data_IF_898516394856
#
_entry.id   IF_898516394856
#
_cell.length_a   1.000
_cell.length_b   1.000
_cell.length_c   1.000
_cell.angle_alpha   90.00
_cell.angle_beta   90.00
_cell.angle_gamma   90.00
#
_symmetry.space_group_name_H-M   'P 1'
#
loop_
_entity.id
_entity.type
_entity.pdbx_description
1 polymer ?
#
# COMPACT_ATOMS: atom_id res chain seq x y z
N UNK A 1 -11.38 12.31 16.50
CA UNK A 1 -12.81 12.58 15.29
C UNK A 1 -14.15 11.33 16.14
N UNK A 2 -15.52 11.73 15.99
CA UNK A 2 -15.92 10.32 16.39
C UNK A 2 -15.75 9.59 15.49
N UNK A 3 -15.02 8.12 15.27
CA UNK A 3 -14.95 7.22 14.20
C UNK A 3 -15.97 6.30 14.22
N UNK A 4 -16.79 5.95 15.30
CA UNK A 4 -17.82 4.88 15.24
C UNK A 4 -18.82 5.70 14.42
N UNK A 5 -19.74 7.03 14.66
CA UNK A 5 -20.69 7.76 13.93
C UNK A 5 -20.09 7.78 11.95
N UNK A 6 -18.85 8.35 12.50
CA UNK A 6 -18.39 8.50 10.85
C UNK A 6 -18.36 7.21 9.77
N UNK A 7 -18.11 6.05 10.48
CA UNK A 7 -18.13 5.12 10.04
C UNK A 7 -19.56 4.23 9.54
N UNK A 8 -20.22 4.52 10.67
CA UNK A 8 -22.16 4.37 10.63
C UNK A 8 -22.53 5.25 9.73
N UNK A 9 -22.19 6.18 9.44
CA UNK A 9 -23.18 7.57 8.18
C UNK A 9 -23.30 6.97 6.91
N UNK A 10 -24.22 7.29 6.30
CA UNK A 10 -24.53 7.03 4.89
C UNK A 10 -23.70 7.93 3.93
N UNK A 11 -22.89 8.65 4.52
CA UNK A 11 -22.09 9.82 4.04
C UNK A 11 -20.78 9.08 3.98
N UNK A 12 -20.23 9.47 2.33
CA UNK A 12 -19.14 8.28 1.90
C UNK A 12 -17.79 9.28 1.87
N UNK A 13 -18.13 10.45 2.13
CA UNK A 13 -17.32 11.58 2.35
C UNK A 13 -16.59 11.63 4.05
N UNK A 14 -17.97 11.46 5.33
CA UNK A 14 -17.56 11.09 6.58
C UNK A 14 -16.70 10.08 6.62
N UNK A 15 -17.25 8.93 5.89
CA UNK A 15 -16.50 7.45 6.13
C UNK A 15 -14.81 7.99 5.10
N UNK A 16 -14.44 8.09 4.36
CA UNK A 16 -13.43 8.34 3.87
C UNK A 16 -12.43 9.10 4.63
N UNK A 17 -12.87 10.96 5.03
CA UNK A 17 -12.41 11.05 5.82
C UNK A 17 -12.28 10.52 7.34
N UNK A 18 -12.88 9.62 8.01
CA UNK A 18 -12.35 8.80 9.05
C UNK A 18 -11.53 7.37 8.60
N UNK A 19 -11.49 6.96 7.60
CA UNK A 19 -10.58 6.20 6.96
C UNK A 19 -9.28 6.91 6.66
N UNK A 20 -9.24 8.15 6.55
CA UNK A 20 -7.82 9.20 6.59
C UNK A 20 -7.42 9.05 7.91
N UNK A 21 -7.87 9.77 9.06
CA UNK A 21 -7.30 9.77 10.35
C UNK A 21 -7.12 8.29 11.08
N UNK A 22 -7.83 7.55 10.93
CA UNK A 22 -8.04 6.71 11.54
C UNK A 22 -6.44 5.76 12.25
N UNK A 23 -5.86 5.86 10.73
CA UNK A 23 -4.14 5.06 11.21
C UNK A 23 -3.70 6.01 12.08
N UNK A 24 -3.88 7.37 12.20
CA UNK A 24 -3.21 7.81 13.65
C UNK A 24 -3.19 7.13 14.80
N UNK A 25 -4.27 6.41 15.31
CA UNK A 25 -4.83 6.26 16.60
C UNK A 25 -4.07 4.88 16.74
N UNK A 26 -3.23 4.49 15.42
CA UNK A 26 -2.72 3.06 15.43
C UNK A 26 -2.96 1.72 16.72
N UNK A 27 -2.40 0.82 17.37
CA UNK A 27 -3.44 0.50 17.72
C UNK A 27 -5.04 0.38 18.82
N UNK A 28 -5.09 1.54 18.96
CA UNK A 28 -6.54 2.15 19.61
C UNK A 28 -7.36 2.30 18.54
N UNK A 29 -7.08 2.21 17.52
CA UNK A 29 -7.84 1.71 16.18
C UNK A 29 -8.80 0.71 15.87
N UNK A 30 -8.47 -0.72 16.80
CA UNK A 30 -9.08 -2.04 16.81
C UNK A 30 -10.18 -2.35 16.78
N UNK A 31 -11.12 -1.26 17.94
CA UNK A 31 -12.60 -1.39 17.90
C UNK A 31 -13.48 -0.90 16.31
N UNK A 32 -12.63 -0.41 15.53
CA UNK A 32 -13.13 0.15 14.44
C UNK A 32 -13.11 -0.41 13.05
N UNK A 33 -12.02 -1.46 12.89
CA UNK A 33 -11.12 -2.03 12.08
C UNK A 33 -12.71 -2.69 10.91
N UNK A 34 -13.14 -3.16 12.20
CA UNK A 34 -14.31 -4.50 11.13
C UNK A 34 -15.14 -3.40 10.54
N UNK A 35 -15.61 -2.51 11.36
CA UNK A 35 -16.49 -1.77 10.42
C UNK A 35 -15.94 -0.89 9.24
N UNK A 36 -14.38 -0.51 9.25
CA UNK A 36 -13.75 0.62 8.27
C UNK A 36 -13.75 -0.62 7.03
N UNK A 37 -13.03 -1.84 7.32
CA UNK A 37 -13.13 -3.44 6.57
C UNK A 37 -14.40 -3.59 5.37
N UNK A 38 -15.22 -3.29 6.39
CA UNK A 38 -16.95 -3.45 5.41
C UNK A 38 -17.20 -2.21 5.09
N UNK A 39 -16.99 -0.81 5.23
CA UNK A 39 -17.52 -0.37 4.48
C UNK A 39 -16.05 -0.03 2.84
N UNK A 40 -14.83 -0.02 3.43
CA UNK A 40 -14.20 -0.12 2.14
C UNK A 40 -14.66 -1.41 1.73
N UNK A 41 -15.18 -2.77 1.52
CA UNK A 41 -15.27 -3.50 0.74
C UNK A 41 -16.68 -3.77 0.30
N UNK A 42 -17.65 -2.90 0.79
CA UNK A 42 -18.99 -2.04 -0.18
C UNK A 42 -18.83 -1.32 -1.42
N UNK A 43 -17.29 -0.83 -1.49
CA UNK A 43 -17.17 -0.40 -2.73
C UNK A 43 -16.53 -0.97 -3.72
N UNK A 44 -17.87 -1.51 -5.12
CA UNK A 44 -17.53 -2.00 -5.85
C UNK A 44 -16.00 -1.19 -6.87
N UNK A 45 -15.37 -1.99 -7.16
CA UNK A 45 -13.65 -1.84 -7.80
C UNK A 45 -13.72 -2.18 -9.35
N UNK A 46 -15.32 -3.08 -9.57
CA UNK A 46 -15.09 -2.99 -11.09
C UNK A 46 -15.69 -1.87 -11.93
N UNK A 47 -16.27 -0.57 -11.21
CA UNK A 47 -17.18 0.14 -12.04
C UNK A 47 -15.83 0.61 -12.69
N UNK A 48 -16.50 1.66 -14.13
CA UNK A 48 -15.40 2.63 -14.75
C UNK A 48 -14.50 3.72 -13.90
N UNK A 49 -15.35 4.20 -13.17
CA UNK A 49 -14.68 5.21 -12.76
C UNK A 49 -14.99 4.98 -11.12
N UNK A 50 -14.68 5.53 -10.14
CA UNK A 50 -14.85 5.95 -8.58
C UNK A 50 -14.98 7.06 -8.78
N UNK A 51 -15.65 7.92 -7.44
CA UNK A 51 -15.62 9.28 -6.85
C UNK A 51 -14.33 9.43 -6.13
N UNK A 52 -14.11 10.72 -5.85
CA UNK A 52 -13.03 10.94 -5.18
C UNK A 52 -12.92 10.39 -3.65
N UNK A 53 -13.91 10.20 -3.42
CA UNK A 53 -14.14 10.17 -1.99
C UNK A 53 -14.13 8.42 -1.74
N UNK A 54 -14.98 7.94 -2.72
CA UNK A 54 -14.48 6.37 -2.92
C UNK A 54 -13.33 5.85 -2.57
N UNK A 55 -12.66 6.52 -3.75
CA UNK A 55 -10.95 6.01 -4.10
C UNK A 55 -10.22 6.76 -2.41
N UNK A 56 -10.82 7.22 -1.94
CA UNK A 56 -10.14 7.83 -0.59
C UNK A 56 -10.27 6.86 0.46
N UNK A 57 -11.71 6.59 0.52
CA UNK A 57 -12.28 5.38 1.29
C UNK A 57 -11.33 4.06 1.24
N UNK A 58 -11.07 3.99 0.38
CA UNK A 58 -10.34 2.54 -0.08
C UNK A 58 -9.15 2.81 0.47
N UNK A 59 -8.35 3.52 -0.41
CA UNK A 59 -6.69 3.84 -0.50
C UNK A 59 -6.36 3.85 1.40
N UNK A 60 -6.92 4.90 1.83
CA UNK A 60 -6.70 4.92 3.31
C UNK A 60 -7.32 4.13 4.07
N UNK A 61 -8.16 3.80 3.91
CA UNK A 61 -9.04 2.48 4.22
C UNK A 61 -8.07 1.36 4.59
N UNK A 62 -7.60 0.70 3.21
CA UNK A 62 -6.14 -0.11 3.13
C UNK A 62 -5.14 0.38 3.95
N UNK A 63 -4.43 1.36 4.12
CA UNK A 63 -3.52 1.97 4.95
C UNK A 63 -3.83 2.01 6.68
N UNK A 64 -4.60 2.57 6.45
CA UNK A 64 -5.54 2.25 8.62
C UNK A 64 -5.62 1.25 9.21
N UNK A 65 -5.94 0.42 7.83
CA UNK A 65 -6.30 -1.28 8.50
C UNK A 65 -4.81 -1.91 8.31
N UNK A 66 -3.58 -2.01 7.46
CA UNK A 66 -2.49 -2.26 7.81
C UNK A 66 -1.59 -1.76 9.04
N UNK A 67 -1.96 -0.34 9.39
CA UNK A 67 -0.99 0.53 10.47
C UNK A 67 -1.46 0.38 11.83
N UNK A 68 -2.97 -0.19 11.92
CA UNK A 68 -3.79 -0.30 13.02
C UNK A 68 -3.70 -1.93 13.64
N UNK A 69 -3.70 -2.49 12.52
CA UNK A 69 -3.30 -4.26 12.27
C UNK A 69 -2.05 -4.46 12.73
N UNK A 70 -1.21 -3.76 12.32
CA UNK A 70 0.29 -4.19 12.68
C UNK A 70 0.83 -3.92 14.32
N UNK A 71 0.56 -2.85 14.33
CA UNK A 71 0.68 -1.89 15.61
C UNK A 71 -0.50 -2.57 16.86
N UNK A 72 -1.30 -3.27 16.73
CA UNK A 72 -2.26 -4.46 17.77
C UNK A 72 -1.14 -5.76 17.57
N UNK A 73 -0.60 -6.40 16.83
CA UNK A 73 0.08 -7.71 16.45
C UNK A 73 -1.09 -8.32 15.60
N UNK A 74 -0.69 -8.78 14.61
CA UNK A 74 -1.06 -9.06 13.67
C UNK A 74 -0.87 -10.87 14.13
N UNK A 75 -2.28 -11.45 14.15
CA UNK A 75 -3.14 -13.02 14.39
C UNK A 75 -3.33 -13.54 13.13
N UNK A 76 -2.79 -14.46 12.50
CA UNK A 76 -3.11 -15.44 11.75
C UNK A 76 -4.13 -16.21 11.85
N UNK A 77 -4.72 -16.95 13.04
CA UNK A 77 -5.99 -17.32 13.51
C UNK A 77 -7.09 -16.49 13.95
N UNK A 78 -6.95 -15.10 13.84
CA UNK A 78 -8.18 -14.17 14.46
C UNK A 78 -8.38 -13.90 12.32
N UNK A 79 -9.41 -13.99 12.42
CA UNK A 79 -10.29 -14.97 11.05
C UNK A 79 -10.52 -12.60 10.47
N UNK A 80 -10.98 -11.92 11.29
CA UNK A 80 -10.64 -10.71 11.37
C UNK A 80 -9.54 -9.95 9.76
N UNK A 81 -8.69 -10.40 11.36
CA UNK A 81 -7.02 -9.80 10.82
C UNK A 81 -6.78 -10.71 9.22
N UNK A 82 -7.25 -12.13 9.05
CA UNK A 82 -6.88 -12.84 7.78
C UNK A 82 -7.95 -12.08 6.82
N UNK A 83 -8.63 -11.82 7.37
CA UNK A 83 -9.35 -11.23 5.74
C UNK A 83 -9.15 -9.46 5.30
N UNK A 84 -8.91 -9.36 6.80
CA UNK A 84 -8.24 -7.65 6.21
C UNK A 84 -6.82 -8.26 5.25
N UNK A 85 -5.78 -9.39 5.22
CA UNK A 85 -5.13 -9.75 4.32
C UNK A 85 -5.31 -9.75 3.38
N UNK A 86 -6.48 -11.00 3.08
CA UNK A 86 -6.64 -11.00 1.82
C UNK A 86 -7.35 -10.07 0.85
N UNK A 87 -8.06 -9.26 1.55
CA UNK A 87 -9.03 -8.12 1.13
C UNK A 87 -7.44 -6.89 0.28
N UNK A 88 -6.39 -6.80 1.44
CA UNK A 88 -5.33 -5.99 0.75
C UNK A 88 -4.85 -6.92 -0.32
N UNK A 89 -4.90 -7.69 -0.38
CA UNK A 89 -3.64 -8.35 -1.06
C UNK A 89 -4.27 -9.00 -2.92
N UNK A 90 -5.65 -8.23 -2.11
CA UNK A 90 -6.57 -8.38 -3.94
C UNK A 90 -6.50 -7.04 -4.55
N UNK A 91 -6.34 -5.88 -3.75
CA UNK A 91 -6.17 -4.54 -4.32
C UNK A 91 -5.33 -4.29 -5.45
N UNK A 92 -3.75 -4.99 -5.20
CA UNK A 92 -2.87 -4.26 -5.79
C UNK A 92 -3.34 -4.73 -7.66
N UNK A 93 -4.25 -5.60 -7.71
CA UNK A 93 -5.06 -6.42 -9.20
C UNK A 93 -6.32 -5.60 -9.52
N UNK A 94 -6.64 -4.33 -8.75
CA UNK A 94 -8.13 -3.75 -9.45
C UNK A 94 -7.72 -3.00 -10.27
N UNK A 95 -8.71 -2.47 -11.09
CA UNK A 95 -8.42 -1.72 -12.23
C UNK A 95 -8.13 -0.27 -11.87
N UNK A 96 -8.18 0.43 -10.77
CA UNK A 96 -7.93 1.65 -10.10
C UNK A 96 -6.33 1.53 -10.14
N UNK A 97 -5.49 2.37 -11.26
CA UNK A 97 -4.31 2.36 -10.85
C UNK A 97 -3.96 3.36 -9.16
N UNK A 98 -4.19 4.22 -8.87
CA UNK A 98 -4.33 4.83 -7.98
C UNK A 98 -4.19 4.24 -6.69
N UNK A 99 -5.64 2.98 -6.72
CA UNK A 99 -6.58 2.36 -5.09
C UNK A 99 -4.83 1.16 -5.69
N UNK A 100 -4.33 0.41 -6.56
CA UNK A 100 -3.73 -0.86 -6.41
C UNK A 100 -2.09 -0.31 -6.22
N UNK A 101 -1.84 1.03 -6.70
CA UNK A 101 -0.19 1.37 -6.19
C UNK A 101 -0.58 2.03 -4.28
N UNK A 102 -1.42 2.77 -3.95
CA UNK A 102 -1.63 2.90 -3.00
C UNK A 102 -1.70 1.43 -2.12
N UNK A 103 -2.09 0.40 -2.43
CA UNK A 103 -2.32 -0.95 -1.70
C UNK A 103 -1.27 -1.82 -1.41
N UNK A 104 -0.24 -1.41 -2.66
CA UNK A 104 1.23 -2.05 -2.34
C UNK A 104 2.00 -1.22 -1.20
N UNK A 105 1.66 0.30 -0.85
CA UNK A 105 2.41 0.92 -0.07
C UNK A 105 1.71 0.60 1.88
N UNK A 106 0.54 0.09 1.56
CA UNK A 106 -0.37 -0.46 2.92
C UNK A 106 0.20 -1.94 3.01
N UNK A 107 0.69 -2.74 2.13
CA UNK A 107 1.24 -3.93 2.09
C UNK A 107 2.58 -3.89 2.96
N UNK A 108 3.81 -2.70 3.01
CA UNK A 108 4.73 -2.06 3.77
C UNK A 108 4.10 -1.65 5.34
N UNK A 109 3.07 -1.41 5.39
CA UNK A 109 2.36 -0.99 6.43
C UNK A 109 2.36 -1.64 7.31
N UNK A 110 1.86 -3.24 6.89
CA UNK A 110 1.44 -4.33 7.80
C UNK A 110 2.49 -4.41 8.64
N UNK A 111 3.83 -4.30 8.56
CA UNK A 111 4.92 -4.66 9.60
C UNK A 111 5.37 -5.81 9.01
N UNK A 112 6.57 -6.44 9.40
CA UNK A 112 7.91 -7.78 8.73
C UNK A 112 6.95 -8.76 9.73
N UNK A 113 7.08 -9.77 8.78
CA UNK A 113 6.25 -9.85 7.87
C UNK A 113 5.22 -10.93 8.37
N UNK A 114 3.98 -11.48 8.00
CA UNK A 114 3.16 -12.74 7.65
C UNK A 114 4.10 -13.19 6.12
N UNK A 115 4.48 -14.12 6.08
CA UNK A 115 5.14 -14.33 4.87
C UNK A 115 3.94 -14.26 3.30
N UNK A 116 3.17 -13.93 3.77
CA UNK A 116 2.02 -14.08 2.24
C UNK A 116 2.58 -12.53 2.26
N UNK A 117 2.51 -11.58 2.92
CA UNK A 117 2.75 -10.10 2.41
C UNK A 117 3.92 -9.93 1.84
N UNK A 118 4.99 -10.87 2.25
CA UNK A 118 6.30 -10.64 1.10
C UNK A 118 5.89 -11.23 0.15
N UNK A 119 5.74 -12.73 0.06
CA UNK A 119 5.36 -13.72 -0.99
C UNK A 119 4.63 -12.84 -2.30
N UNK A 120 3.56 -11.94 -1.75
CA UNK A 120 2.79 -11.34 -2.72
C UNK A 120 3.53 -9.94 -3.13
N UNK A 121 4.42 -9.33 -2.79
CA UNK A 121 5.04 -8.31 -2.85
C UNK A 121 6.49 -8.80 -4.23
N UNK A 122 7.10 -10.02 -4.12
CA UNK A 122 7.62 -10.74 -5.15
C UNK A 122 7.05 -11.19 -6.10
N UNK A 123 5.51 -11.11 -5.78
CA UNK A 123 4.95 -11.63 -7.24
C UNK A 123 4.90 -10.54 -8.10
N UNK A 124 5.02 -9.15 -7.53
CA UNK A 124 4.31 -8.17 -8.06
C UNK A 124 5.47 -7.74 -8.80
N UNK A 125 6.73 -7.94 -8.42
CA UNK A 125 8.29 -7.45 -8.38
C UNK A 125 8.15 -8.53 -10.04
N UNK A 126 8.39 -9.56 -10.18
CA UNK A 126 7.91 -10.36 -10.74
C UNK A 126 7.16 -9.92 -12.32
N UNK A 127 6.08 -9.06 -12.02
CA UNK A 127 4.84 -8.88 -13.33
C UNK A 127 5.36 -8.22 -14.02
N UNK A 128 4.92 -8.21 -15.62
CA UNK A 128 4.44 -7.39 -16.21
C UNK A 128 4.45 -6.06 -16.16
N UNK A 129 4.51 -4.97 -16.20
CA UNK A 129 4.07 -3.65 -16.74
C UNK A 129 3.09 -3.52 -16.51
N UNK A 130 1.98 -2.57 -15.94
CA UNK A 130 0.91 -2.83 -16.63
C UNK A 130 0.39 -1.81 -17.26
N UNK A 131 -0.25 -1.65 -18.27
CA UNK A 131 -0.59 -0.67 -19.75
C UNK A 131 -0.66 0.56 -18.68
N UNK A 132 -1.87 0.72 -17.80
CA UNK A 132 -2.41 1.98 -17.41
C UNK A 132 -1.03 2.35 -16.22
N UNK A 133 0.08 2.00 -15.78
CA UNK A 133 0.93 2.07 -15.07
C UNK A 133 1.27 4.09 -15.22
N UNK A 134 1.28 4.69 -14.59
CA UNK A 134 2.00 5.73 -14.85
C UNK A 134 3.28 6.08 -15.73
N UNK A 135 3.50 6.92 -16.06
CA UNK A 135 4.89 6.91 -16.90
C UNK A 135 6.32 6.53 -16.28
N UNK A 136 6.48 7.62 -15.18
CA UNK A 136 7.90 6.98 -13.92
C UNK A 136 7.17 6.22 -12.50
N UNK A 137 6.27 5.71 -12.30
CA UNK A 137 5.58 5.25 -11.07
C UNK A 137 5.13 4.20 -11.74
N UNK A 138 5.65 2.54 -11.47
CA UNK A 138 5.09 0.97 -12.09
C UNK A 138 4.77 0.94 -11.03
N UNK A 139 3.83 -0.22 -10.81
CA UNK A 139 3.24 -0.94 -9.54
C UNK A 139 4.73 -1.77 -9.15
N UNK A 140 5.05 -2.67 -10.40
CA UNK A 140 6.26 -3.64 -10.13
C UNK A 140 7.71 -2.72 -9.23
N UNK A 141 7.67 -1.06 -9.60
CA UNK A 141 8.76 -0.60 -9.14
C UNK A 141 8.49 -0.17 -7.23
N UNK A 142 7.11 0.20 -7.50
CA UNK A 142 6.43 0.45 -6.30
C UNK A 142 6.83 -0.74 -5.26
N UNK A 143 6.66 -1.86 -5.58
CA UNK A 143 6.29 -3.25 -4.66
C UNK A 143 8.15 -3.13 -4.37
N UNK A 144 9.09 -3.29 -5.14
CA UNK A 144 10.52 -3.53 -5.24
C UNK A 144 10.93 -2.22 -3.80
N UNK A 145 10.11 -1.37 -4.05
CA UNK A 145 10.93 0.00 -3.25
C UNK A 145 10.14 -0.17 -1.88
N UNK A 146 8.88 -0.93 -1.59
CA UNK A 146 8.24 -1.50 -0.75
C UNK A 146 9.16 -2.15 0.42
N UNK A 147 9.41 -3.43 -0.37
CA UNK A 147 10.23 -5.00 0.11
C UNK A 147 11.19 -3.97 0.22
N UNK A 148 11.87 -3.25 -0.18
CA UNK A 148 13.73 -2.86 -0.04
C UNK A 148 13.34 -2.29 1.77
N UNK A 149 12.17 -1.29 1.84
CA UNK A 149 12.25 -0.81 2.92
C UNK A 149 12.03 -2.09 3.81
N UNK A 150 10.95 -3.27 3.39
CA UNK A 150 11.18 -4.06 5.04
C UNK A 150 12.45 -4.82 5.14
N UNK A 151 12.87 -5.28 3.87
CA UNK A 151 14.17 -6.34 4.02
C UNK A 151 15.47 -6.38 3.05
N UNK A 152 15.74 -5.33 3.08
CA UNK A 152 17.11 -4.56 2.12
C UNK A 152 18.01 -5.79 1.27
N UNK A 153 18.15 -6.61 2.49
CA UNK A 153 19.14 -7.92 2.19
C UNK A 153 18.27 -8.71 1.25
N UNK A 154 17.20 -9.16 1.75
CA UNK A 154 16.87 -10.11 0.77
C UNK A 154 15.99 -9.64 -0.74
N UNK A 155 15.77 -7.94 -0.70
CA UNK A 155 15.63 -7.57 -2.16
C UNK A 155 16.51 -7.70 -3.13
N UNK A 156 17.67 -7.86 -2.83
CA UNK A 156 19.35 -7.72 -3.24
C UNK A 156 19.05 -8.52 -4.22
N UNK A 157 18.70 -9.69 -4.31
CA UNK A 157 18.08 -10.71 -5.25
C UNK A 157 17.18 -10.64 -6.72
N UNK A 158 16.76 -9.01 -6.55
CA UNK A 158 16.17 -8.28 -7.51
C UNK A 158 16.82 -7.06 -8.21
N UNK A 159 18.05 -7.09 -7.53
CA UNK A 159 18.64 -6.07 -8.02
C UNK A 159 18.46 -5.80 -10.20
N UNK A 160 18.97 -6.97 -10.68
CA UNK A 160 18.43 -7.39 -12.42
C UNK A 160 17.07 -7.46 -12.75
N UNK A 161 16.13 -6.84 -11.90
CA UNK A 161 15.07 -6.68 -12.60
C UNK A 161 14.45 -5.56 -13.18
N UNK A 162 13.42 -5.59 -14.22
CA UNK A 162 12.87 -4.42 -14.65
C UNK A 162 12.00 -3.97 -13.19
N UNK A 163 11.54 -4.22 -12.31
CA UNK A 163 11.28 -3.47 -11.51
C UNK A 163 12.47 -2.71 -10.48
N UNK A 164 13.12 -3.56 -9.70
CA UNK A 164 14.75 -2.15 -9.53
C UNK A 164 15.06 -1.01 -10.91
N UNK A 165 15.09 -1.46 -12.25
CA UNK A 165 15.37 -0.33 -13.20
C UNK A 165 14.22 0.57 -13.30
N UNK A 166 12.95 0.53 -13.01
CA UNK A 166 11.75 1.61 -12.77
C UNK A 166 11.86 2.02 -11.79
N UNK A 167 12.41 1.52 -10.52
CA UNK A 167 12.09 2.05 -9.46
C UNK A 167 13.80 3.24 -9.49
N UNK A 168 14.76 2.87 -10.18
CA UNK A 168 16.29 3.32 -10.71
C UNK A 168 15.61 4.95 -11.16
N UNK A 169 14.62 4.62 -12.11
CA UNK A 169 14.24 5.53 -13.22
C UNK A 169 13.43 6.79 -12.26
N UNK A 170 12.62 6.54 -11.11
CA UNK A 170 12.07 7.21 -10.21
C UNK A 170 12.54 7.85 -9.35
N UNK A 171 13.84 7.44 -8.45
CA UNK A 171 14.98 7.80 -7.69
C UNK A 171 15.63 9.33 -8.53
N UNK A 172 15.94 8.89 -9.56
CA UNK A 172 17.00 9.77 -10.97
C UNK A 172 15.88 11.06 -11.18
N UNK A 173 14.64 10.73 -11.24
CA UNK A 173 13.69 11.96 -11.80
C UNK A 173 13.69 12.62 -10.43
N UNK A 174 13.34 12.16 -9.15
CA UNK A 174 13.35 12.90 -8.39
C UNK A 174 14.57 13.94 -7.81
N UNK A 175 16.03 13.55 -8.13
CA UNK A 175 16.78 13.78 -8.00
C UNK A 175 17.04 15.11 -9.04
N UNK A 176 16.73 14.93 -9.83
CA UNK A 176 16.90 15.90 -10.82
C UNK A 176 15.81 17.35 -10.81
N UNK A 177 14.83 16.92 -9.99
CA UNK A 177 13.89 17.96 -8.94
C UNK A 177 13.94 18.26 -7.91
N UNK A 178 14.82 17.53 -6.65
CA UNK A 178 15.19 17.45 -6.12
C UNK A 178 16.70 17.59 -5.71
N UNK A 179 17.52 18.26 -6.57
CA UNK A 179 19.34 18.27 -6.06
C UNK A 179 19.83 18.27 -4.97
N UNK A 180 20.59 17.32 -4.38
CA UNK A 180 21.38 16.90 -3.39
C UNK A 180 20.41 16.76 -2.23
N UNK A 181 19.09 16.01 -2.53
CA UNK A 181 18.68 14.74 -1.35
C UNK A 181 19.62 13.93 -1.11
N UNK A 182 20.28 13.83 0.23
CA UNK A 182 21.05 13.15 0.76
C UNK A 182 20.46 11.48 0.81
N UNK A 183 19.47 11.23 0.84
CA UNK A 183 18.54 10.15 1.04
C UNK A 183 18.51 9.22 -0.23
N UNK A 184 18.18 10.08 -1.44
CA UNK A 184 17.79 9.27 -2.55
C UNK A 184 19.48 9.32 -3.32
N UNK A 185 20.72 10.27 -2.92
CA UNK A 185 21.76 10.01 -3.42
C UNK A 185 22.33 8.76 -2.82
N UNK A 186 21.81 8.50 -1.40
CA UNK A 186 22.23 7.06 -0.35
C UNK A 186 21.53 6.07 -1.86
N UNK A 187 20.29 5.88 -1.30
CA UNK A 187 19.42 4.52 -2.15
C UNK A 187 19.64 4.37 -3.49
N UNK A 188 20.26 5.56 -4.53
CA UNK A 188 20.58 5.38 -5.59
C UNK A 188 22.05 4.96 -5.80
N UNK A 189 23.18 5.53 -4.82
CA UNK A 189 24.26 4.98 -4.99
C UNK A 189 24.21 3.28 -4.34
N UNK A 190 23.33 2.81 -3.55
CA UNK A 190 23.31 1.20 -3.06
C UNK A 190 22.60 0.59 -4.41
N UNK A 191 21.81 1.14 -5.21
CA UNK A 191 21.01 0.65 -6.55
C UNK A 191 22.03 0.36 -7.42
N UNK A 192 22.98 1.01 -7.83
CA UNK A 192 23.88 0.98 -9.14
C UNK A 192 25.32 0.72 -8.52
N UNK A 193 25.99 0.07 -7.63
CA UNK A 193 26.55 -0.22 -6.75
C UNK A 193 27.35 -1.63 -7.43
N UNK A 194 26.46 -2.07 -9.06
CA UNK A 194 27.03 -3.41 -9.42
C UNK A 194 27.89 -3.03 -10.19
#
# INVERSE_FOLDING_TARGET
MDFDRALRSDSIRAQAYAATFLAAEGGSGSPYIAQLLSRCKAIDLNVSELSNFEQRLVSHGAMSLCTIVNASGYDGADRLHASILEWIHSLPTCRHIQIAGTSIHALSLLGVPPQETRKRLEELIGSDRRPDDYPLVTLRGTAFRCLAGIDRQFVERFLDTPACADHITLLTHWLENAPGDPNLIEELNWLTRS
#
